data_IF_734134755329
#
_entry.id   IF_734134755329
#
_cell.length_a   1.000
_cell.length_b   1.000
_cell.length_c   1.000
_cell.angle_alpha   90.00
_cell.angle_beta   90.00
_cell.angle_gamma   90.00
#
_symmetry.space_group_name_H-M   'P 1'
#
loop_
_entity.id
_entity.type
_entity.pdbx_description
1 polymer ?
#
# COMPACT_ATOMS: atom_id res chain seq x y z
N UNK A 1 -22.38 3.44 13.09
CA UNK A 1 -21.76 1.80 13.42
C UNK A 1 -20.47 2.26 13.42
N UNK A 2 -19.68 2.40 14.35
CA UNK A 2 -17.91 2.46 14.26
C UNK A 2 -17.03 1.61 13.89
N UNK A 3 -17.31 1.11 13.08
CA UNK A 3 -16.52 -0.23 12.53
C UNK A 3 -14.64 0.19 13.08
N UNK A 4 -14.61 -1.03 13.52
CA UNK A 4 -13.15 -0.75 14.47
C UNK A 4 -12.37 -0.08 12.95
N UNK A 5 -12.21 -0.65 12.33
CA UNK A 5 -11.49 -0.82 11.00
C UNK A 5 -11.05 1.11 10.74
N UNK A 6 -12.10 1.66 10.77
CA UNK A 6 -12.39 3.08 10.86
C UNK A 6 -10.98 3.90 11.69
N UNK A 7 -10.98 3.28 12.66
CA UNK A 7 -9.97 3.92 13.50
C UNK A 7 -8.31 4.10 13.34
N UNK A 8 -8.35 2.88 12.44
CA UNK A 8 -6.47 2.78 11.73
C UNK A 8 -6.51 3.72 10.42
N UNK A 9 -7.45 4.11 10.28
CA UNK A 9 -7.72 5.56 8.67
C UNK A 9 -7.76 6.89 9.76
N UNK A 10 -8.15 6.95 10.95
CA UNK A 10 -7.96 7.78 11.88
C UNK A 10 -6.66 8.38 11.62
N UNK A 11 -6.53 10.09 11.53
CA UNK A 11 -5.40 10.91 11.25
C UNK A 11 -4.43 10.57 12.60
N UNK A 12 -5.14 10.42 13.74
CA UNK A 12 -4.20 10.07 14.78
C UNK A 12 -3.87 8.47 15.28
N UNK A 13 -4.47 7.75 14.27
CA UNK A 13 -3.83 6.37 14.82
C UNK A 13 -3.59 5.85 13.02
N UNK A 14 -3.00 6.20 12.51
CA UNK A 14 -2.76 5.41 10.65
C UNK A 14 -1.85 4.39 10.80
N UNK A 15 -2.77 2.81 10.87
CA UNK A 15 -1.59 1.96 11.32
C UNK A 15 -2.12 1.08 9.67
N UNK A 16 -1.06 0.51 9.43
CA UNK A 16 -1.32 -0.70 7.97
C UNK A 16 -1.87 -2.12 8.99
N UNK A 17 -2.62 -2.27 7.88
CA UNK A 17 -3.79 -3.85 8.35
C UNK A 17 -3.94 -4.72 7.20
N UNK A 18 -4.33 -5.89 7.69
CA UNK A 18 -4.50 -6.80 6.47
C UNK A 18 -6.02 -7.18 7.10
N UNK A 19 -6.90 -7.12 6.26
CA UNK A 19 -8.24 -8.31 6.55
C UNK A 19 -8.48 -9.31 5.78
N UNK A 20 -8.46 -10.30 6.23
CA UNK A 20 -8.52 -11.82 6.01
C UNK A 20 -9.67 -12.38 6.03
N UNK A 21 -9.78 -13.22 5.26
CA UNK A 21 -11.30 -14.27 5.19
C UNK A 21 -11.75 -14.56 4.20
N UNK A 22 -13.09 -15.70 4.37
CA UNK A 22 -13.32 -16.30 2.96
C UNK A 22 -13.63 -15.30 1.54
N UNK A 23 -13.24 -16.28 0.38
CA UNK A 23 -14.07 -15.77 -0.79
C UNK A 23 -15.74 -14.71 -0.69
N UNK A 24 -16.32 -14.35 -1.13
CA UNK A 24 -17.91 -13.68 -0.93
C UNK A 24 -17.79 -12.84 0.22
N UNK A 25 -16.78 -12.72 1.81
CA UNK A 25 -17.30 -12.63 2.50
C UNK A 25 -17.09 -11.00 2.55
N UNK A 26 -17.37 -10.51 2.04
CA UNK A 26 -17.78 -8.48 1.90
C UNK A 26 -16.58 -7.42 2.13
N UNK A 27 -15.31 -8.10 2.89
CA UNK A 27 -14.14 -7.40 2.65
C UNK A 27 -13.71 -6.23 2.31
N UNK A 28 -14.04 -6.54 0.68
CA UNK A 28 -13.77 -5.80 -0.49
C UNK A 28 -14.22 -4.51 -0.03
N UNK A 29 -15.86 -4.41 -0.49
CA UNK A 29 -16.72 -3.58 -0.17
C UNK A 29 -17.02 -3.12 1.44
N UNK A 30 -16.57 -3.46 2.33
CA UNK A 30 -16.10 -2.85 3.66
C UNK A 30 -15.13 -2.09 3.48
N UNK A 31 -13.86 -2.35 3.35
CA UNK A 31 -13.07 -1.46 3.06
C UNK A 31 -13.47 -0.39 2.10
N UNK A 32 -13.51 -0.56 0.91
CA UNK A 32 -13.75 0.02 0.08
C UNK A 32 -15.31 1.29 0.80
N UNK A 33 -15.86 1.18 1.66
CA UNK A 33 -17.10 1.87 2.22
C UNK A 33 -16.14 2.81 3.15
N UNK A 34 -15.42 2.10 3.59
CA UNK A 34 -14.10 2.93 4.97
C UNK A 34 -13.42 4.10 4.61
N UNK A 35 -12.52 3.69 3.18
CA UNK A 35 -11.75 4.53 2.33
C UNK A 35 -12.38 5.37 1.79
N UNK A 36 -13.53 5.01 1.22
CA UNK A 36 -14.10 6.22 0.54
C UNK A 36 -14.73 7.25 1.56
N UNK A 37 -14.85 7.10 2.98
CA UNK A 37 -15.19 7.84 3.87
C UNK A 37 -14.27 8.71 4.71
N UNK A 38 -13.08 8.51 4.11
CA UNK A 38 -11.43 9.24 4.79
C UNK A 38 -11.08 10.41 3.22
N UNK A 39 -11.43 11.40 3.60
CA UNK A 39 -11.75 12.13 2.77
C UNK A 39 -10.26 12.78 2.60
N UNK A 40 -9.28 12.84 3.73
CA UNK A 40 -7.57 13.25 3.42
C UNK A 40 -6.71 12.12 2.57
N UNK A 41 -7.25 10.58 2.19
CA UNK A 41 -6.85 10.44 1.62
C UNK A 41 -7.34 9.86 0.14
N UNK A 42 -6.68 9.68 -1.22
CA UNK A 42 -6.35 9.18 -1.84
C UNK A 42 -6.34 7.97 -2.23
N UNK A 43 -6.92 7.14 -3.10
CA UNK A 43 -6.60 5.56 -3.03
C UNK A 43 -5.85 4.96 -3.98
N UNK A 44 -4.87 4.45 -3.81
CA UNK A 44 -4.23 3.22 -5.45
C UNK A 44 -4.69 2.25 -4.94
N UNK A 45 -4.93 1.66 -6.12
CA UNK A 45 -5.39 0.01 -6.14
C UNK A 45 -4.48 -1.20 -6.61
N UNK A 46 -3.92 -1.54 -6.35
CA UNK A 46 -3.21 -2.89 -6.66
C UNK A 46 -4.09 -4.22 -7.13
N UNK A 47 -4.22 -4.11 -7.75
CA UNK A 47 -5.20 -5.68 -7.90
C UNK A 47 -3.62 -7.30 -8.42
N UNK A 48 -3.72 -8.04 -7.09
CA UNK A 48 -3.03 -8.93 -7.15
C UNK A 48 -3.72 -10.25 -8.02
N UNK A 49 -2.68 -10.23 -8.94
CA UNK A 49 -2.46 -11.93 -9.53
C UNK A 49 -1.03 -12.54 -9.27
N UNK A 50 -1.31 -14.06 -9.96
CA UNK A 50 0.00 -14.63 -10.38
C UNK A 50 0.95 -14.19 -10.54
N UNK A 51 1.14 -13.23 -11.60
CA UNK A 51 1.96 -12.10 -12.07
C UNK A 51 2.56 -11.05 -11.55
N UNK A 52 1.67 -10.65 -10.29
CA UNK A 52 1.74 -9.00 -9.37
C UNK A 52 3.53 -9.06 -9.28
N UNK A 53 4.07 -8.42 -9.25
CA UNK A 53 5.69 -7.81 -8.94
C UNK A 53 5.63 -6.34 -8.33
N UNK A 54 6.67 -6.33 -7.64
CA UNK A 54 7.23 -5.39 -6.95
C UNK A 54 6.72 -3.81 -8.13
N UNK A 55 7.70 -4.39 -9.31
CA UNK A 55 7.20 -2.80 -9.83
C UNK A 55 5.93 -1.95 -10.42
N UNK A 56 4.85 -2.92 -10.27
CA UNK A 56 3.66 -2.28 -10.22
C UNK A 56 2.87 -1.60 -9.09
N UNK A 57 3.88 -2.08 -7.94
CA UNK A 57 3.50 -1.21 -6.41
C UNK A 57 4.72 0.15 -6.63
N UNK A 58 5.88 0.28 -7.46
CA UNK A 58 6.39 0.93 -7.95
C UNK A 58 5.83 2.23 -8.39
N UNK A 59 5.20 1.45 -9.80
CA UNK A 59 4.56 2.41 -11.11
C UNK A 59 2.80 2.95 -10.21
N UNK A 60 2.48 2.48 -9.06
CA UNK A 60 1.14 3.15 -8.68
C UNK A 60 2.29 3.95 -7.69
N UNK A 61 3.10 3.94 -7.09
CA UNK A 61 3.68 5.26 -5.73
C UNK A 61 3.98 6.44 -7.44
N UNK A 62 4.80 5.96 -8.20
CA UNK A 62 4.83 6.85 -9.00
C UNK A 62 3.76 7.73 -9.70
N UNK A 63 2.69 7.01 -9.67
CA UNK A 63 1.54 7.58 -11.14
C UNK A 63 0.75 8.59 -9.65
N UNK A 64 0.85 8.31 -8.19
CA UNK A 64 -0.26 9.10 -7.65
C UNK A 64 0.42 9.82 -6.73
N UNK A 65 2.05 10.02 -6.56
CA UNK A 65 2.84 10.57 -5.61
C UNK A 65 3.78 11.43 -6.44
N UNK A 66 4.24 12.43 -6.03
CA UNK A 66 5.46 13.57 -6.47
C UNK A 66 6.88 13.34 -5.77
N UNK A 67 7.57 13.49 -6.73
CA UNK A 67 9.12 13.31 -5.98
C UNK A 67 9.59 14.50 -5.58
N UNK A 68 10.13 14.57 -4.70
CA UNK A 68 10.29 16.05 -4.31
C UNK A 68 12.29 16.02 -3.62
N UNK A 69 13.16 16.61 -4.35
CA UNK A 69 14.25 16.49 -3.98
C UNK A 69 14.53 17.64 -3.00
N UNK A 70 15.49 17.21 -1.83
CA UNK A 70 16.04 18.18 -1.09
C UNK A 70 17.34 18.11 -0.28
N UNK A 71 17.93 18.87 0.39
CA UNK A 71 19.30 18.35 0.78
C UNK A 71 19.18 17.35 1.65
N UNK A 72 18.24 16.70 2.33
CA UNK A 72 18.30 15.78 2.92
C UNK A 72 17.64 14.44 2.50
N UNK A 73 17.63 14.50 0.90
CA UNK A 73 17.38 13.33 0.00
C UNK A 73 16.33 13.49 -0.51
N UNK A 74 15.85 12.50 -0.53
CA UNK A 74 14.68 12.44 -2.10
C UNK A 74 13.54 11.54 -1.32
N UNK A 75 12.70 12.24 -1.55
CA UNK A 75 11.29 11.42 -0.78
C UNK A 75 10.05 11.43 -1.90
N UNK A 76 9.12 10.70 -1.90
CA UNK A 76 7.93 10.66 -2.59
C UNK A 76 6.58 10.86 -1.64
N UNK A 77 6.14 11.47 -1.95
CA UNK A 77 4.57 12.06 -1.07
C UNK A 77 3.27 12.10 -2.11
N UNK A 78 1.81 11.88 -1.27
CA UNK A 78 1.04 12.23 -2.05
C UNK A 78 0.59 13.06 -3.23
N UNK A 79 0.57 13.42 -4.10
CA UNK A 79 0.40 14.67 -5.40
C UNK A 79 -1.04 15.26 -4.95
N UNK A 80 -2.14 14.58 -4.46
CA UNK A 80 -3.49 15.35 -4.81
C UNK A 80 -4.29 15.46 -2.89
N UNK A 81 -4.09 14.64 -2.74
CA UNK A 81 -4.33 14.77 -1.03
C UNK A 81 -3.47 14.80 -0.21
N UNK A 82 -3.73 14.77 1.29
CA UNK A 82 -2.59 14.70 2.29
C UNK A 82 -1.83 13.22 2.13
N UNK A 83 -2.86 12.21 2.23
CA UNK A 83 -2.22 11.04 2.06
C UNK A 83 -3.14 9.98 1.07
N UNK A 84 -2.11 8.91 0.85
CA UNK A 84 -2.02 7.99 0.03
C UNK A 84 -2.46 6.64 0.44
N UNK A 85 -3.32 5.83 0.31
CA UNK A 85 -3.80 5.05 0.77
C UNK A 85 -3.29 3.29 -0.82
N UNK A 86 -2.30 3.03 -0.14
CA UNK A 86 -1.78 2.22 -1.33
C UNK A 86 -2.82 0.42 -0.48
N UNK A 87 -4.02 -0.03 -1.50
CA UNK A 87 -4.75 -0.72 -0.95
C UNK A 87 -4.45 -1.83 -1.80
N UNK A 88 -3.49 -2.80 -1.60
CA UNK A 88 -3.58 -4.42 -1.88
C UNK A 88 -4.52 -5.09 -1.95
N UNK A 89 -5.02 -5.90 -2.86
CA UNK A 89 -5.88 -6.79 -3.40
C UNK A 89 -5.42 -8.05 -3.52
N UNK A 90 -5.89 -9.22 -3.10
CA UNK A 90 -5.96 -10.48 -3.01
C UNK A 90 -4.12 -10.71 -2.96
N UNK A 91 -3.37 -10.53 -1.76
CA UNK A 91 -1.82 -10.73 -1.83
C UNK A 91 -1.64 -11.97 -1.91
N UNK A 92 -2.55 -12.96 -1.07
CA UNK A 92 -2.57 -14.68 -1.64
C UNK A 92 -2.16 -14.91 -2.98
N UNK A 93 -2.88 -14.85 -3.51
CA UNK A 93 -2.73 -15.01 -5.24
C UNK A 93 -1.29 -15.14 -5.81
N UNK A 94 -0.33 -14.26 -5.28
CA UNK A 94 0.89 -14.13 -5.62
C UNK A 94 1.63 -15.17 -5.17
N UNK A 95 2.48 -15.88 -6.14
CA UNK A 95 3.06 -16.96 -5.62
C UNK A 95 4.15 -16.67 -5.75
N UNK A 96 4.97 -17.43 -4.26
CA UNK A 96 6.68 -17.43 -4.77
C UNK A 96 7.37 -18.08 -5.76
N UNK A 97 8.51 -17.55 -5.54
CA UNK A 97 9.47 -18.13 -6.94
C UNK A 97 9.93 -19.42 -6.80
N UNK A 98 11.11 -19.98 -7.43
CA UNK A 98 11.38 -21.63 -6.96
C UNK A 98 12.51 -21.71 -6.37
N UNK A 99 12.59 -20.39 -4.78
CA UNK A 99 13.33 -20.79 -4.26
C UNK A 99 12.41 -20.50 -2.87
N UNK A 100 11.27 -19.98 -3.27
CA UNK A 100 10.24 -19.90 -1.63
C UNK A 100 9.87 -18.59 -1.89
N UNK A 101 10.51 -17.26 -2.41
CA UNK A 101 10.56 -15.79 -2.15
C UNK A 101 9.15 -15.44 -2.71
N UNK A 102 8.72 -14.30 -2.36
CA UNK A 102 7.70 -13.40 -2.62
C UNK A 102 8.34 -11.96 -2.79
N UNK A 103 8.89 -11.60 -4.01
CA UNK A 103 9.64 -10.26 -4.41
C UNK A 103 8.38 -9.27 -3.74
N UNK A 104 7.34 -9.32 -4.24
CA UNK A 104 6.37 -8.46 -3.66
C UNK A 104 5.76 -8.10 -2.50
N UNK A 105 5.94 -9.53 -1.53
CA UNK A 105 6.05 -9.32 -0.12
C UNK A 105 7.23 -8.45 0.43
N UNK A 106 8.12 -9.33 -0.04
CA UNK A 106 9.60 -8.90 0.49
C UNK A 106 10.03 -7.08 0.49
N UNK A 107 9.32 -6.59 -0.73
CA UNK A 107 9.03 -5.15 -1.07
C UNK A 107 8.14 -4.20 -0.43
N UNK A 108 6.93 -5.15 -0.21
CA UNK A 108 5.90 -4.29 0.55
C UNK A 108 6.24 -4.74 2.23
N UNK A 109 7.14 -5.53 3.08
CA UNK A 109 7.86 -5.31 4.00
C UNK A 109 8.56 -4.39 4.13
N UNK A 110 9.73 -4.00 2.79
CA UNK A 110 10.84 -3.22 3.02
C UNK A 110 10.04 -1.76 3.21
N UNK A 111 9.05 -1.30 2.79
CA UNK A 111 8.03 0.14 2.51
C UNK A 111 7.55 0.56 3.78
N UNK A 112 7.27 -0.95 4.67
CA UNK A 112 6.51 -0.69 6.21
C UNK A 112 7.41 -0.53 7.14
N UNK A 113 8.62 -1.41 6.86
CA UNK A 113 9.86 -1.17 7.62
C UNK A 113 10.78 -0.28 7.75
N UNK A 114 11.12 0.31 6.73
CA UNK A 114 12.30 1.37 6.36
C UNK A 114 11.31 2.63 6.11
N UNK A 115 9.96 3.28 6.05
CA UNK A 115 9.36 4.29 4.91
C UNK A 115 9.94 4.60 3.85
N UNK A 116 10.78 3.06 2.83
CA UNK A 116 11.01 4.05 1.66
C UNK A 116 11.57 2.54 0.96
N UNK A 117 12.41 2.93 -0.66
CA UNK A 117 13.03 2.25 -1.61
C UNK A 117 13.69 2.42 -1.91
N UNK A 118 14.60 1.77 -2.61
CA UNK A 118 15.85 1.92 -3.03
C UNK A 118 15.43 2.69 -4.98
N UNK A 119 15.89 2.90 -5.33
CA UNK A 119 15.48 3.21 -6.87
C UNK A 119 16.40 2.87 -7.83
N UNK A 120 16.33 2.82 -9.30
CA UNK A 120 17.05 2.11 -9.86
C UNK A 120 18.58 2.54 -10.46
N UNK A 121 18.97 3.87 -9.72
CA UNK A 121 19.80 4.14 -9.87
C UNK A 121 20.84 3.90 -8.35
N UNK A 122 20.40 2.84 -7.42
CA UNK A 122 20.48 2.96 -6.00
C UNK A 122 20.27 4.02 -5.41
N UNK A 123 19.60 4.91 -5.30
CA UNK A 123 18.92 6.07 -4.63
C UNK A 123 18.22 5.75 -3.66
N UNK A 124 18.51 5.72 -2.59
CA UNK A 124 17.03 5.78 -1.36
C UNK A 124 16.15 6.92 -1.42
N UNK A 125 14.78 6.74 -1.79
CA UNK A 125 13.76 7.36 -2.40
C UNK A 125 12.43 7.30 -0.33
N UNK A 126 13.03 8.35 0.28
CA UNK A 126 11.85 7.65 1.46
C UNK A 126 10.27 8.32 0.90
N UNK A 127 9.97 7.24 1.52
CA UNK A 127 7.57 7.91 1.74
C UNK A 127 7.43 8.34 2.44
N UNK A 128 6.46 9.65 2.67
CA UNK A 128 6.03 10.09 3.12
C UNK A 128 4.45 9.91 3.06
N UNK A 129 3.54 10.13 4.47
CA UNK A 129 2.07 9.51 4.22
C UNK A 129 1.25 9.12 3.32
N UNK A 130 2.38 7.80 2.78
CA UNK A 130 1.61 6.48 2.52
C UNK A 130 1.40 5.39 3.33
N UNK A 131 0.50 5.06 3.62
CA UNK A 131 -0.28 3.82 3.93
C UNK A 131 -0.67 2.33 3.06
N UNK A 132 -0.08 1.31 3.78
CA UNK A 132 -0.52 -0.09 2.95
C UNK A 132 -1.57 -0.39 3.72
N UNK A 133 -2.57 -1.22 2.79
CA UNK A 133 -3.91 -1.65 3.33
C UNK A 133 -3.70 -2.69 2.38
N UNK A 134 -3.91 -4.22 3.25
CA UNK A 134 -4.28 -5.38 2.23
C UNK A 134 -5.18 -6.18 2.54
N UNK A 135 -5.63 -7.13 1.52
CA UNK A 135 -6.98 -7.82 1.63
C UNK A 135 -6.32 -9.48 1.45
N UNK A 136 -6.77 -10.52 1.54
CA UNK A 136 -5.72 -11.97 1.30
C UNK A 136 -7.30 -12.87 2.13
N UNK A 137 -7.41 -13.93 0.59
CA UNK A 137 -8.34 -15.06 1.34
C UNK A 137 -7.48 -16.08 1.89
N UNK A 138 -8.37 -17.42 2.50
CA UNK A 138 -7.81 -18.34 2.90
C UNK A 138 -8.29 -19.49 1.83
#
# INVERSE_FOLDING_TARGET
MNLKISSWLDNQNRQPFIVYGPDGSGKESLLRHCLESDPESQIAVLHCSAHTRSEQVLGLLQQHCVLVSSTSGRLLKPKEKSKLVLYVKSLNVVKPDKWGTCELIAFLQQLLTYEGFYDQNLEWISLENVQVHITANH
#
